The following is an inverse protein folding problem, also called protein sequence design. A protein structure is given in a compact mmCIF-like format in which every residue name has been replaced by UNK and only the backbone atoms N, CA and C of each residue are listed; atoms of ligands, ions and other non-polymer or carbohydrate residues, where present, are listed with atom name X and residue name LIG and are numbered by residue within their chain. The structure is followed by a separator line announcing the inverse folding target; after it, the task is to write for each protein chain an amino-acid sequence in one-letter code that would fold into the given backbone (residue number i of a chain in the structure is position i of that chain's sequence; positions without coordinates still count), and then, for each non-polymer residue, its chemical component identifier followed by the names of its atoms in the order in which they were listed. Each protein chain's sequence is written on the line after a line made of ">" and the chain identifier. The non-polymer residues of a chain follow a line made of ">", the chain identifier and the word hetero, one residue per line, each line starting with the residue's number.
data_IF_756438091817
#
_entry.id   IF_756438091817
#
_cell.length_a   1.000
_cell.length_b   1.000
_cell.length_c   1.000
_cell.angle_alpha   90.00
_cell.angle_beta   90.00
_cell.angle_gamma   90.00
#
_symmetry.space_group_name_H-M   'P 1'
#
loop_
_entity.id
_entity.type
_entity.pdbx_description
1 polymer ?
#
# COMPACT_ATOMS: atom_id res chain seq x y z
N UNK A 1 4.79 16.35 2.71
CA UNK A 1 3.85 15.24 4.02
C UNK A 1 3.67 14.23 2.52
N UNK A 2 3.96 13.32 2.34
CA UNK A 2 3.68 11.84 2.00
C UNK A 2 2.85 10.95 2.93
N UNK A 3 1.69 11.38 3.09
CA UNK A 3 0.50 10.60 3.38
C UNK A 3 0.10 9.38 2.57
N UNK A 4 0.13 8.16 2.33
CA UNK A 4 -0.66 7.11 1.38
C UNK A 4 -2.43 7.62 2.04
N UNK A 5 -3.23 7.35 1.62
CA UNK A 5 -4.73 7.03 1.66
C UNK A 5 -4.41 5.48 1.92
N UNK A 6 -5.30 5.61 3.60
CA UNK A 6 -6.05 4.06 3.44
C UNK A 6 -7.35 4.01 3.66
N UNK A 7 -8.05 3.96 2.57
CA UNK A 7 -9.71 3.49 2.35
C UNK A 7 -9.88 2.90 3.36
N UNK A 8 -10.73 2.99 4.65
CA UNK A 8 -11.63 1.47 5.17
C UNK A 8 -13.23 2.12 4.76
N UNK A 9 -13.70 0.99 5.38
CA UNK A 9 -15.03 1.12 5.34
C UNK A 9 -16.03 -0.45 4.84
N UNK A 10 -17.36 -1.49 4.95
CA UNK A 10 -17.76 -1.82 4.69
C UNK A 10 -17.16 -2.86 3.50
N UNK A 11 -17.34 -3.93 3.06
CA UNK A 11 -16.77 -5.17 1.77
C UNK A 11 -17.95 -4.36 0.78
N UNK A 12 -17.58 -4.18 -0.62
CA UNK A 12 -18.50 -4.05 -1.70
C UNK A 12 -18.75 -2.39 -1.05
N UNK A 13 -18.06 -1.53 -0.79
CA UNK A 13 -18.44 -0.15 -0.80
C UNK A 13 -17.02 0.71 -2.07
N UNK A 14 -16.84 0.04 -2.79
CA UNK A 14 -15.87 0.57 -3.81
C UNK A 14 -14.69 0.87 -3.25
N UNK A 15 -13.97 0.43 -2.57
CA UNK A 15 -12.83 1.20 -2.44
C UNK A 15 -11.71 0.92 -3.17
N UNK A 16 -11.19 -0.35 -3.32
CA UNK A 16 -10.39 -0.80 -4.10
C UNK A 16 -10.62 -0.25 -5.70
N UNK A 17 -11.73 0.23 -5.78
CA UNK A 17 -12.55 0.03 -7.36
C UNK A 17 -11.87 1.82 -7.58
N UNK A 18 -12.05 2.53 -6.35
CA UNK A 18 -12.22 3.71 -6.23
C UNK A 18 -10.22 4.74 -5.98
N UNK A 19 -9.41 3.43 -5.81
CA UNK A 19 -8.30 3.06 -5.91
C UNK A 19 -7.44 3.64 -7.79
N UNK A 20 -8.39 1.90 -7.79
CA UNK A 20 -7.81 1.65 -9.47
C UNK A 20 -7.91 3.02 -10.25
N UNK A 21 -9.59 3.29 -10.50
CA UNK A 21 -10.15 4.50 -10.78
C UNK A 21 -9.57 6.13 -10.60
N UNK A 22 -9.15 6.04 -9.63
CA UNK A 22 -7.94 7.62 -9.10
C UNK A 22 -6.31 7.20 -9.97
N UNK A 23 -6.23 6.11 -9.99
CA UNK A 23 -4.69 5.70 -10.63
C UNK A 23 -4.83 5.62 -12.70
N UNK A 24 -6.26 4.95 -12.59
CA UNK A 24 -6.44 5.11 -14.21
C UNK A 24 -6.66 6.64 -14.59
N UNK A 25 -7.23 7.79 -14.23
CA UNK A 25 -7.73 8.90 -14.51
C UNK A 25 -5.82 9.70 -14.44
N UNK A 26 -5.20 9.33 -13.50
CA UNK A 26 -3.85 10.00 -12.85
C UNK A 26 -2.60 9.04 -13.88
N UNK A 27 -3.50 8.41 -14.51
CA UNK A 27 -2.03 7.38 -16.37
C UNK A 27 -1.79 6.80 -15.11
N UNK A 28 -1.89 5.86 -14.03
CA UNK A 28 -1.11 4.86 -13.65
C UNK A 28 -1.45 3.37 -13.53
N UNK A 29 -0.69 3.04 -13.87
CA UNK A 29 -0.83 1.21 -13.88
C UNK A 29 -1.33 0.88 -11.93
N UNK A 30 -2.20 1.11 -11.56
CA UNK A 30 -2.41 0.17 -10.07
C UNK A 30 -2.76 -1.50 -10.39
N UNK A 31 -1.80 -2.08 -9.73
CA UNK A 31 -1.70 -4.09 -9.10
C UNK A 31 -2.76 -3.95 -7.83
N UNK A 32 -3.73 -4.40 -7.88
CA UNK A 32 -4.41 -5.14 -6.83
C UNK A 32 -4.23 -6.19 -6.29
N UNK A 33 -3.58 -6.21 -5.19
CA UNK A 33 -3.08 -7.78 -4.48
C UNK A 33 -3.89 -8.13 -3.24
N UNK A 34 -4.80 -9.25 -3.81
CA UNK A 34 -5.48 -9.77 -2.40
C UNK A 34 -4.63 -10.38 -1.48
N UNK A 35 -4.73 -10.02 -0.24
CA UNK A 35 -3.53 -11.06 0.53
C UNK A 35 -4.54 -11.53 1.26
N UNK A 36 -4.41 -13.04 1.27
CA UNK A 36 -5.19 -13.92 2.18
C UNK A 36 -4.52 -15.09 3.10
N UNK A 37 -5.00 -14.96 3.82
CA UNK A 37 -3.91 -15.71 4.48
C UNK A 37 -3.32 -16.83 4.09
N UNK A 38 -2.17 -16.83 4.59
CA UNK A 38 -0.73 -17.64 4.58
C UNK A 38 0.42 -17.28 3.31
N UNK A 39 0.13 -15.94 2.68
CA UNK A 39 0.82 -15.15 1.86
C UNK A 39 1.80 -14.41 2.53
N UNK A 40 3.28 -15.22 1.99
CA UNK A 40 4.64 -14.67 2.61
C UNK A 40 5.22 -13.36 2.61
N UNK A 41 5.95 -12.96 3.64
CA UNK A 41 6.27 -11.49 3.70
C UNK A 41 6.87 -11.10 2.54
N UNK A 42 7.80 -12.16 2.07
CA UNK A 42 8.77 -12.20 0.55
C UNK A 42 8.02 -12.01 -0.49
N UNK A 43 6.93 -12.59 -0.70
CA UNK A 43 5.85 -12.26 -1.67
C UNK A 43 5.78 -11.04 -2.22
N UNK A 44 5.45 -10.50 -0.96
CA UNK A 44 4.75 -9.13 -1.31
C UNK A 44 5.76 -8.03 -0.60
N UNK A 45 7.21 -8.70 0.07
CA UNK A 45 8.34 -8.14 -0.24
C UNK A 45 8.94 -7.29 -1.83
N UNK A 46 8.52 -8.83 -2.87
CA UNK A 46 8.94 -8.64 -4.10
C UNK A 46 8.26 -7.92 -4.83
N UNK A 47 6.89 -7.55 -4.76
CA UNK A 47 5.96 -6.90 -5.01
C UNK A 47 5.73 -5.66 -4.87
N UNK A 48 6.29 -5.40 -3.49
CA UNK A 48 6.57 -4.02 -3.42
C UNK A 48 7.99 -3.36 -4.04
N UNK A 49 8.96 -4.22 -3.72
CA UNK A 49 10.07 -3.64 -4.57
C UNK A 49 10.03 -3.24 -6.36
N UNK A 50 9.26 -4.18 -6.99
CA UNK A 50 8.79 -4.28 -8.37
C UNK A 50 8.12 -2.44 -8.66
N UNK A 51 7.28 -2.75 -7.60
CA UNK A 51 6.23 -1.03 -7.66
C UNK A 51 7.01 -0.24 -7.37
N UNK A 52 7.92 -0.55 -6.33
CA UNK A 52 9.17 1.42 -6.06
C UNK A 52 9.69 1.35 -7.52
N UNK A 53 10.98 0.23 -7.77
CA UNK A 53 11.10 0.65 -9.29
C UNK A 53 10.71 0.82 -10.58
N UNK A 54 9.22 0.53 -10.64
CA UNK A 54 8.53 0.59 -11.88
C UNK A 54 7.92 2.15 -11.66
N UNK A 55 7.38 2.85 -10.36
CA UNK A 55 6.56 4.08 -9.98
C UNK A 55 5.44 3.33 -10.35
N UNK A 56 4.59 2.41 -10.43
CA UNK A 56 3.46 1.72 -10.20
C UNK A 56 2.63 2.08 -9.17
N UNK A 57 1.04 1.85 -8.94
CA UNK A 57 0.67 2.32 -7.64
C UNK A 57 0.44 0.32 -7.46
N UNK A 58 0.14 0.32 -6.50
CA UNK A 58 -0.57 -1.21 -5.50
C UNK A 58 -1.00 -0.50 -4.50
N UNK A 59 -2.33 -1.57 -4.53
CA UNK A 59 -3.66 -1.42 -3.40
C UNK A 59 -3.42 -2.76 -2.85
N UNK A 60 -3.31 -3.07 -1.48
CA UNK A 60 -2.94 -4.49 -0.90
C UNK A 60 -4.35 -4.50 0.02
N UNK A 61 -5.31 -5.75 0.58
CA UNK A 61 -5.87 -5.88 1.36
C UNK A 61 -5.69 -6.14 2.32
N UNK A 62 -5.72 -5.86 3.48
CA UNK A 62 -5.28 -6.19 4.90
C UNK A 62 -3.60 -6.64 5.49
N UNK A 63 -3.09 -5.85 4.21
CA UNK A 63 -1.67 -6.26 4.91
C UNK A 63 -1.08 -5.10 5.18
N UNK A 64 -0.55 -5.34 6.54
CA UNK A 64 0.96 -4.66 7.41
C UNK A 64 1.73 -5.23 7.00
N UNK A 65 2.91 -4.29 6.25
CA UNK A 65 4.09 -4.92 6.64
C UNK A 65 4.94 -3.70 6.85
N UNK A 66 5.96 -3.81 7.37
CA UNK A 66 7.19 -2.86 7.99
C UNK A 66 7.85 -2.62 6.56
N UNK A 67 7.65 -3.19 5.51
CA UNK A 67 8.43 -2.89 4.39
C UNK A 67 7.68 -1.65 3.95
N UNK A 68 6.29 -1.42 4.05
CA UNK A 68 5.62 -0.35 3.46
C UNK A 68 6.15 0.77 4.05
N UNK A 69 6.40 0.86 5.39
CA UNK A 69 6.88 1.80 6.30
C UNK A 69 8.18 2.36 5.98
N UNK A 70 8.89 1.42 5.52
CA UNK A 70 10.41 1.48 4.70
C UNK A 70 10.16 2.85 3.79
N UNK A 71 9.35 2.00 2.80
CA UNK A 71 8.91 2.66 1.60
C UNK A 71 8.63 3.98 1.70
N UNK A 72 7.71 4.61 2.13
CA UNK A 72 6.76 5.62 2.65
C UNK A 72 8.03 7.07 3.68
N UNK A 73 8.98 6.03 4.51
CA UNK A 73 10.08 6.48 4.66
C UNK A 73 11.06 7.92 3.85
N UNK A 74 11.35 6.41 2.93
CA UNK A 74 12.53 7.14 1.54
C UNK A 74 11.53 8.07 1.04
N UNK A 75 10.11 7.99 0.98
CA UNK A 75 9.72 8.87 0.06
C UNK A 75 9.33 9.90 0.89
N UNK A 76 9.52 10.20 1.67
CA UNK A 76 9.20 11.31 2.94
C UNK A 76 10.62 11.99 2.69
N UNK A 77 11.92 11.51 2.87
CA UNK A 77 13.20 11.83 2.79
C UNK A 77 13.41 12.37 1.38
N UNK A 78 12.70 12.02 0.16
CA UNK A 78 12.77 12.25 -1.10
C UNK A 78 14.46 11.67 -1.73
N UNK A 79 14.12 10.14 -1.01
CA UNK A 79 15.76 10.07 -1.20
C UNK A 79 15.43 9.08 -3.36
N UNK A 80 16.01 8.72 -3.47
CA UNK A 80 16.23 7.95 -5.18
C UNK A 80 16.62 6.81 -5.22
N UNK A 81 17.20 6.08 -4.07
CA UNK A 81 17.32 4.60 -3.61
C UNK A 81 17.53 4.36 -2.52
N UNK A 82 17.24 3.54 -2.22
CA UNK A 82 16.84 3.28 -0.55
C UNK A 82 17.40 1.44 -0.53
N UNK A 83 18.03 0.74 0.56
CA UNK A 83 18.47 -0.92 1.38
C UNK A 83 16.29 -0.78 1.38
N UNK A 84 16.34 -2.02 0.81
CA UNK A 84 14.80 -2.77 0.78
C UNK A 84 15.01 -4.21 0.59
N UNK A 85 14.89 -4.89 1.48
CA UNK A 85 14.62 -6.22 1.37
C UNK A 85 16.41 -7.03 0.99
N UNK A 86 17.23 -6.95 1.95
CA UNK A 86 18.47 -6.82 1.59
C UNK A 86 19.06 -6.40 0.47
N UNK A 87 18.06 -5.80 -0.40
CA UNK A 87 19.23 -4.85 -1.58
C UNK A 87 18.88 -3.20 -1.84
N UNK A 88 20.17 -2.85 -2.08
CA UNK A 88 19.68 -1.27 -2.54
C UNK A 88 18.44 -1.32 -4.11
N UNK A 89 17.59 -0.57 -4.33
CA UNK A 89 17.03 -0.49 -5.28
C UNK A 89 16.67 0.63 -5.99
N UNK A 90 16.17 1.31 -6.88
CA UNK A 90 15.40 2.35 -7.23
C UNK A 90 14.18 2.92 -6.57
N UNK A 91 14.16 4.17 -5.84
CA UNK A 91 12.73 4.48 -5.65
C UNK A 91 12.24 5.70 -6.40
N UNK A 92 11.45 5.41 -7.43
CA UNK A 92 10.13 6.37 -8.54
C UNK A 92 9.66 6.97 -7.60
N UNK A 93 9.44 8.24 -7.33
CA UNK A 93 8.21 9.05 -6.43
C UNK A 93 7.11 9.57 -7.06
N UNK A 94 6.76 8.46 -8.11
CA UNK A 94 5.51 7.80 -8.59
C UNK A 94 4.75 7.15 -8.07
N UNK A 95 5.81 5.84 -7.36
CA UNK A 95 4.68 5.06 -6.56
C UNK A 95 3.87 5.40 -5.50
N UNK A 96 2.54 4.63 -5.49
CA UNK A 96 1.48 4.87 -4.48
C UNK A 96 1.31 3.32 -3.86
N UNK A 97 1.29 3.31 -2.34
CA UNK A 97 0.77 2.33 -2.36
C UNK A 97 -0.68 2.92 -1.43
N UNK A 98 -1.79 2.01 -1.56
CA UNK A 98 -2.44 2.06 -0.70
C UNK A 98 -3.03 0.84 0.03
N UNK A 99 -3.30 0.68 1.27
CA UNK A 99 -3.72 -0.44 2.25
C UNK A 99 -5.26 0.04 1.81
N UNK A 100 -6.30 -0.95 1.61
CA UNK A 100 -7.88 -1.28 2.09
C UNK A 100 -7.77 -2.03 3.33
N UNK A 101 -9.07 -1.36 4.37
CA UNK A 101 -9.02 -2.42 5.18
C UNK A 101 -10.86 -2.39 5.17
N UNK A 102 -11.24 -3.83 5.91
CA UNK A 102 -12.79 -3.97 5.69
C UNK A 102 -13.22 -4.00 7.40
N UNK A 103 -12.98 -3.13 8.00
CA UNK A 103 -13.38 -3.31 9.65
C UNK A 103 -14.62 -3.94 10.01
N UNK A 104 -14.28 -5.39 10.92
CA UNK A 104 -15.83 -5.57 11.08
C UNK A 104 -16.16 -6.61 10.36
N UNK A 105 -15.60 -7.37 9.61
CA UNK A 105 -15.42 -8.91 8.68
C UNK A 105 -14.96 -9.68 9.69
N UNK A 106 -15.76 -10.52 10.29
CA UNK A 106 -14.87 -11.85 11.01
C UNK A 106 -14.13 -12.78 10.37
N UNK A 107 -12.61 -12.58 11.24
CA UNK A 107 -11.96 -13.44 10.41
C UNK A 107 -11.02 -12.49 10.13
N UNK A 108 -10.97 -11.04 10.26
CA UNK A 108 -9.76 -10.07 9.90
C UNK A 108 -9.38 -9.09 10.67
N UNK A 109 -8.30 -8.79 11.25
CA UNK A 109 -7.37 -8.40 12.04
C UNK A 109 -7.35 -6.85 11.80
N UNK A 110 -8.01 -5.94 12.28
CA UNK A 110 -7.49 -4.71 12.22
C UNK A 110 -6.18 -4.11 12.25
N UNK A 111 -6.06 -2.99 11.66
CA UNK A 111 -5.00 -2.45 11.70
C UNK A 111 -3.75 -2.07 12.96
N UNK A 112 -2.91 -2.78 13.48
CA UNK A 112 -1.89 -1.63 14.43
C UNK A 112 -1.85 -0.26 14.45
N UNK A 113 -1.95 0.36 15.58
CA UNK A 113 -2.14 1.66 15.53
C UNK A 113 -0.84 2.80 15.17
N UNK A 114 0.36 1.97 15.03
CA UNK A 114 1.78 2.10 14.66
C UNK A 114 1.95 2.06 13.22
N UNK A 115 0.83 2.04 12.59
CA UNK A 115 0.57 1.66 11.07
C UNK A 115 -0.61 2.23 10.66
N UNK A 116 -1.84 2.38 11.35
CA UNK A 116 -2.84 3.57 10.97
C UNK A 116 -1.88 4.84 11.35
N UNK A 117 -1.45 5.05 11.74
CA UNK A 117 -0.08 6.49 12.01
C UNK A 117 0.57 6.85 10.39
N UNK A 118 0.43 5.94 9.25
CA UNK A 118 1.39 6.05 8.56
C UNK A 118 0.50 6.07 7.31
N UNK A 119 -0.87 6.59 7.26
CA UNK A 119 -1.71 6.48 6.53
C UNK A 119 -3.01 7.79 6.90
N UNK A 120 -3.30 8.46 6.30
CA UNK A 120 -4.92 9.16 6.11
C UNK A 120 -6.04 8.29 5.85
N UNK A 121 -6.64 8.43 7.54
CA UNK A 121 -7.67 7.76 6.94
C UNK A 121 -8.88 8.21 6.21
N UNK A 122 -9.61 7.34 5.47
CA UNK A 122 -10.77 7.34 4.10
C UNK A 122 -11.92 6.55 4.79
N UNK A 123 -12.63 7.19 5.39
CA UNK A 123 -13.65 6.66 5.57
C UNK A 123 -14.77 6.08 4.34
N UNK A 124 -15.34 4.97 3.89
CA UNK A 124 -15.90 5.18 2.50
C UNK A 124 -17.32 4.35 3.32
N UNK A 125 -18.23 4.93 2.66
CA UNK A 125 -19.66 4.31 3.38
C UNK A 125 -20.47 3.88 2.24
#
# INVERSE_FOLDING_TARGET
>A
MFLDCAPAGPAGTGKTESIKDLAKAMGFLCVVTNCVEGMDYQSIGKNLNRLCQTGAWGCFDDVVSTQVKSIQQALSLHVKQFFFEHNEIQLLSTVGIFVTMNPGYAGRTELPESVKTLFRPVVVV
#
